data_IF_088218136260
#
_entry.id   IF_088218136260
#
_cell.length_a   1.000
_cell.length_b   1.000
_cell.length_c   1.000
_cell.angle_alpha   90.00
_cell.angle_beta   90.00
_cell.angle_gamma   90.00
#
_symmetry.space_group_name_H-M   'P 1'
#
loop_
_entity.id
_entity.type
_entity.pdbx_description
1 polymer ?
#
# COMPACT_ATOMS: atom_id res chain seq x y z
N UNK A 1 8.73 -16.21 28.94
CA UNK A 1 8.03 -17.30 28.13
C UNK A 1 9.24 -18.85 27.52
N UNK A 2 8.73 -19.72 27.57
CA UNK A 2 9.04 -20.91 27.63
C UNK A 2 9.98 -21.23 26.30
N UNK A 3 10.08 -20.43 25.08
CA UNK A 3 10.48 -20.58 23.86
C UNK A 3 10.69 -18.95 23.19
N UNK A 4 11.97 -19.33 23.32
CA UNK A 4 12.55 -18.10 22.24
C UNK A 4 13.17 -18.09 20.87
N UNK A 5 12.85 -17.58 19.97
CA UNK A 5 13.31 -17.62 18.67
C UNK A 5 13.92 -16.46 18.22
N UNK A 6 15.17 -16.84 16.77
CA UNK A 6 15.92 -15.61 16.75
C UNK A 6 15.35 -16.10 15.25
N UNK A 7 15.70 -15.51 14.47
CA UNK A 7 16.10 -15.16 12.94
C UNK A 7 17.39 -14.33 12.45
N UNK A 8 18.13 -15.00 11.88
CA UNK A 8 19.29 -14.26 11.74
C UNK A 8 20.08 -14.52 10.01
N UNK A 9 20.28 -13.98 9.10
CA UNK A 9 21.45 -13.86 8.10
C UNK A 9 22.68 -14.41 7.86
N UNK A 10 23.33 -14.04 9.66
CA UNK A 10 24.86 -14.94 9.32
C UNK A 10 24.41 -16.06 10.37
N UNK A 11 25.43 -17.13 10.03
CA UNK A 11 25.25 -18.35 10.52
C UNK A 11 25.99 -18.09 11.94
N UNK A 12 26.76 -17.93 11.72
CA UNK A 12 27.95 -17.05 12.65
C UNK A 12 27.20 -16.56 14.08
N UNK A 13 25.81 -15.62 13.67
CA UNK A 13 25.07 -15.74 15.19
C UNK A 13 24.32 -16.60 15.53
N UNK A 14 23.88 -17.90 14.96
CA UNK A 14 23.92 -19.32 14.79
C UNK A 14 24.37 -19.90 16.23
N UNK A 15 25.60 -20.02 15.86
CA UNK A 15 26.43 -20.23 16.61
C UNK A 15 26.41 -19.70 18.37
N UNK A 16 26.42 -18.14 18.03
CA UNK A 16 26.48 -17.31 19.51
C UNK A 16 25.30 -17.42 20.21
N UNK A 17 24.59 -17.20 19.42
CA UNK A 17 23.09 -17.59 20.00
C UNK A 17 22.54 -18.51 20.63
N UNK A 18 22.80 -19.42 20.28
CA UNK A 18 22.16 -21.08 20.30
C UNK A 18 22.16 -21.50 21.98
N UNK A 19 22.25 -20.78 22.77
CA UNK A 19 22.39 -20.89 24.56
C UNK A 19 21.56 -20.38 24.80
N UNK A 20 20.73 -19.37 24.30
CA UNK A 20 19.53 -17.85 24.51
C UNK A 20 18.97 -18.65 24.06
N UNK A 21 18.59 -18.95 22.72
CA UNK A 21 17.34 -19.19 22.02
C UNK A 21 16.88 -20.84 21.82
N UNK A 22 15.49 -20.98 21.88
CA UNK A 22 15.09 -22.66 21.80
C UNK A 22 14.87 -22.98 20.33
N UNK A 23 15.16 -22.05 19.39
CA UNK A 23 15.36 -22.04 18.18
C UNK A 23 16.33 -21.10 17.21
N UNK A 24 17.18 -21.09 16.79
CA UNK A 24 17.32 -20.30 15.69
C UNK A 24 17.60 -20.41 14.32
N UNK A 25 16.91 -19.40 13.46
CA UNK A 25 16.37 -19.50 12.21
C UNK A 25 17.33 -19.05 11.04
N UNK A 26 18.18 -19.55 10.37
CA UNK A 26 18.58 -18.40 9.36
C UNK A 26 17.76 -17.99 7.96
N UNK A 27 17.55 -16.45 8.16
CA UNK A 27 17.25 -16.29 7.01
C UNK A 27 18.00 -16.34 5.99
N UNK A 28 17.57 -17.21 4.55
CA UNK A 28 17.94 -17.46 3.50
C UNK A 28 17.33 -16.38 2.47
N UNK A 29 17.99 -15.55 1.99
CA UNK A 29 17.69 -14.71 0.99
C UNK A 29 17.68 -15.03 -0.31
N UNK A 30 16.71 -16.13 -0.21
CA UNK A 30 16.41 -17.05 -1.74
C UNK A 30 14.66 -17.24 -1.04
N UNK A 31 14.09 -17.30 0.12
CA UNK A 31 13.32 -17.85 0.59
C UNK A 31 11.73 -16.83 0.36
N UNK A 32 10.86 -17.20 0.58
CA UNK A 32 9.95 -16.64 0.52
C UNK A 32 9.64 -16.29 2.40
N UNK A 33 9.05 -15.06 2.46
CA UNK A 33 8.78 -14.57 4.10
C UNK A 33 7.70 -15.61 4.01
N UNK A 34 6.54 -15.94 3.91
CA UNK A 34 5.43 -16.39 3.93
C UNK A 34 6.09 -17.89 4.35
N UNK A 35 6.83 -18.57 4.03
CA UNK A 35 7.20 -20.10 3.52
C UNK A 35 8.04 -20.00 5.16
N UNK A 36 8.76 -18.94 5.55
CA UNK A 36 9.37 -18.70 6.64
C UNK A 36 8.98 -19.19 7.90
N UNK A 37 7.53 -18.07 7.64
CA UNK A 37 6.38 -17.86 8.68
C UNK A 37 6.12 -19.01 8.78
N UNK A 38 5.35 -20.23 7.91
CA UNK A 38 4.80 -21.12 7.23
C UNK A 38 5.76 -22.30 8.42
N UNK A 39 7.17 -22.04 8.33
CA UNK A 39 8.07 -23.30 9.19
C UNK A 39 8.08 -23.32 10.54
N UNK A 40 8.23 -21.24 10.76
CA UNK A 40 8.25 -21.33 12.06
C UNK A 40 6.58 -21.67 12.88
N UNK A 41 5.78 -21.94 12.43
CA UNK A 41 4.47 -22.34 13.33
C UNK A 41 4.54 -23.57 12.82
N UNK A 42 4.74 -24.60 11.89
CA UNK A 42 4.93 -25.76 11.97
C UNK A 42 5.38 -26.01 13.43
N UNK A 43 6.82 -25.42 13.68
CA UNK A 43 7.42 -25.73 15.05
C UNK A 43 6.85 -25.36 16.71
N UNK A 44 5.78 -24.66 16.39
CA UNK A 44 5.11 -24.39 17.31
C UNK A 44 3.80 -25.17 17.57
N UNK A 45 3.71 -25.98 16.69
CA UNK A 45 2.42 -27.15 16.46
C UNK A 45 1.02 -26.50 15.75
N UNK A 46 1.47 -25.14 15.20
CA UNK A 46 0.25 -24.09 14.43
C UNK A 46 0.35 -24.37 12.88
N UNK A 47 -1.14 -25.08 12.62
CA UNK A 47 -1.38 -25.39 11.19
C UNK A 47 -2.15 -24.16 10.64
N UNK A 48 -1.33 -23.71 9.68
CA UNK A 48 -1.37 -22.59 9.08
C UNK A 48 -1.99 -22.44 7.40
N UNK A 49 -2.68 -22.45 6.50
CA UNK A 49 -3.07 -22.80 5.20
C UNK A 49 -2.52 -21.03 4.63
N UNK A 50 -2.44 -21.51 3.63
CA UNK A 50 -1.89 -19.82 2.50
C UNK A 50 -3.29 -19.77 2.19
N UNK A 51 -4.29 -19.71 2.40
CA UNK A 51 -5.56 -19.48 1.99
C UNK A 51 -5.91 -17.74 2.86
N UNK A 52 -5.65 -18.41 4.85
CA UNK A 52 -5.62 -17.78 5.34
C UNK A 52 -5.28 -16.37 5.72
N UNK A 53 -3.88 -16.89 4.98
CA UNK A 53 -2.72 -14.79 4.89
C UNK A 53 -4.01 -14.00 3.98
N UNK A 54 -5.28 -14.61 3.35
CA UNK A 54 -5.84 -13.24 2.21
C UNK A 54 -7.68 -13.39 3.17
N UNK A 55 -7.44 -13.68 4.42
CA UNK A 55 -9.20 -13.37 4.85
C UNK A 55 -9.05 -12.98 6.15
N UNK A 56 -8.91 -11.14 5.93
CA UNK A 56 -9.29 -10.38 6.83
C UNK A 56 -10.74 -10.40 6.82
N UNK A 57 -11.48 -10.57 7.99
CA UNK A 57 -12.98 -10.78 8.51
C UNK A 57 -13.73 -9.30 7.45
N UNK A 58 -13.39 -9.85 6.45
CA UNK A 58 -14.22 -8.31 5.82
C UNK A 58 -15.70 -7.53 6.58
N UNK A 59 -16.65 -8.68 7.45
CA UNK A 59 -17.47 -7.74 8.31
C UNK A 59 -16.90 -7.10 8.93
N UNK A 60 -16.63 -7.54 9.82
CA UNK A 60 -15.86 -6.85 10.77
C UNK A 60 -15.49 -5.25 9.99
N UNK A 61 -14.63 -4.99 9.61
CA UNK A 61 -14.49 -3.97 8.82
C UNK A 61 -15.21 -3.14 8.30
N UNK A 62 -16.41 -3.68 7.43
CA UNK A 62 -17.83 -2.75 6.96
C UNK A 62 -18.57 -2.75 8.17
N UNK A 63 -18.52 -3.09 9.52
CA UNK A 63 -19.49 -2.83 10.39
C UNK A 63 -18.88 -1.35 11.64
N UNK A 64 -17.46 -1.13 10.85
CA UNK A 64 -16.81 0.31 11.50
C UNK A 64 -17.96 1.36 11.01
N UNK A 65 -17.64 1.94 11.79
CA UNK A 65 -18.77 3.37 11.61
C UNK A 65 -18.11 4.41 11.18
N UNK A 66 -17.83 4.54 9.93
CA UNK A 66 -17.24 5.09 9.74
C UNK A 66 -17.75 5.35 7.75
N UNK A 67 -18.19 6.70 7.66
CA UNK A 67 -19.80 6.84 6.57
C UNK A 67 -18.48 6.64 5.22
N UNK A 68 -18.12 6.09 4.25
CA UNK A 68 -17.72 6.07 2.94
C UNK A 68 -19.69 5.88 2.26
N UNK A 69 -20.55 6.51 2.26
CA UNK A 69 -22.06 5.92 1.40
C UNK A 69 -22.26 6.65 0.53
N UNK A 70 -21.14 8.05 0.00
CA UNK A 70 -20.90 8.91 -1.06
C UNK A 70 -20.16 8.31 -2.00
N UNK A 71 -19.30 7.25 -1.90
CA UNK A 71 -18.40 6.86 -2.90
C UNK A 71 -18.86 5.44 -3.62
N UNK A 72 -19.40 5.77 -4.57
CA UNK A 72 -19.57 4.73 -5.44
C UNK A 72 -18.74 4.55 -6.89
N UNK A 73 -17.92 3.48 -6.70
CA UNK A 73 -17.20 2.95 -7.88
C UNK A 73 -15.77 3.57 -8.24
N UNK A 74 -14.88 3.33 -6.86
CA UNK A 74 -13.99 4.48 -6.78
C UNK A 74 -12.59 3.40 -7.56
N UNK A 75 -11.45 4.74 -7.58
CA UNK A 75 -9.94 4.09 -7.47
C UNK A 75 -9.49 4.92 -6.80
N UNK A 76 -8.92 3.70 -5.50
CA UNK A 76 -7.87 4.40 -4.40
C UNK A 76 -6.45 4.89 -5.00
N UNK A 77 -5.87 6.04 -4.97
CA UNK A 77 -4.77 6.39 -4.47
C UNK A 77 -4.56 6.91 -3.36
N UNK A 78 -3.42 6.11 -2.46
CA UNK A 78 -2.56 6.34 -1.42
C UNK A 78 -1.59 7.23 -1.68
N UNK A 79 -1.77 8.67 -1.30
CA UNK A 79 -0.62 9.63 -1.36
C UNK A 79 0.18 9.85 -0.72
N UNK A 80 1.50 8.90 0.14
CA UNK A 80 2.03 8.94 1.41
C UNK A 80 3.44 9.57 0.87
N UNK A 81 4.45 10.17 1.69
CA UNK A 81 5.28 10.29 1.80
C UNK A 81 6.44 10.03 0.73
N UNK A 82 5.84 8.77 0.50
CA UNK A 82 7.05 7.78 -0.70
C UNK A 82 6.51 8.51 -1.87
N UNK A 83 5.70 8.97 -2.45
CA UNK A 83 6.01 9.86 -3.72
C UNK A 83 6.41 11.33 -3.79
N UNK A 84 6.60 11.78 -2.41
CA UNK A 84 7.56 13.31 -2.55
C UNK A 84 8.82 13.82 -1.99
N UNK A 85 9.15 12.32 -1.36
CA UNK A 85 10.51 12.24 -0.15
C UNK A 85 11.31 11.18 -0.37
N UNK A 86 12.86 10.79 -0.53
CA UNK A 86 13.62 10.47 -0.89
C UNK A 86 13.94 9.89 0.38
N UNK A 87 13.74 10.84 1.75
CA UNK A 87 13.99 10.32 3.31
C UNK A 87 14.01 9.39 3.51
N UNK A 88 12.81 8.57 2.87
CA UNK A 88 12.67 6.96 3.68
C UNK A 88 13.46 6.05 3.19
N UNK A 89 13.92 6.60 1.75
CA UNK A 89 15.13 5.42 1.09
C UNK A 89 15.79 6.73 0.52
N UNK A 90 17.37 7.16 1.02
CA UNK A 90 17.78 7.64 0.04
C UNK A 90 18.15 7.29 -1.70
N UNK A 91 18.66 5.96 -1.46
CA UNK A 91 18.64 4.99 -3.28
C UNK A 91 17.30 4.92 -4.10
N UNK A 92 16.56 5.27 -3.20
CA UNK A 92 15.31 5.21 -4.33
C UNK A 92 14.78 6.46 -5.69
N UNK A 93 15.02 6.29 -6.78
CA UNK A 93 14.60 6.94 -7.82
C UNK A 93 13.27 8.16 -7.70
N UNK A 94 13.48 9.57 -7.21
CA UNK A 94 12.49 9.94 -6.86
C UNK A 94 11.49 10.35 -8.20
N UNK A 95 10.26 9.93 -7.55
CA UNK A 95 8.85 10.27 -8.24
C UNK A 95 8.30 11.39 -8.11
N UNK A 96 8.73 12.16 -7.02
CA UNK A 96 8.24 13.37 -7.43
C UNK A 96 7.25 14.25 -8.26
N UNK A 97 5.90 14.88 -8.36
CA UNK A 97 5.46 15.77 -9.67
C UNK A 97 6.56 16.95 -9.37
N UNK A 98 6.70 17.75 -10.75
CA UNK A 98 7.68 18.37 -11.47
C UNK A 98 6.58 19.65 -10.57
N UNK A 99 4.87 19.48 -9.98
CA UNK A 99 4.43 20.57 -9.54
C UNK A 99 3.00 19.95 -9.40
N UNK A 100 2.25 20.81 -9.03
CA UNK A 100 1.06 20.80 -7.93
C UNK A 100 -0.12 20.56 -9.50
N UNK A 101 0.25 21.29 -10.87
CA UNK A 101 -0.77 21.20 -11.39
C UNK A 101 -0.15 19.87 -12.40
N UNK A 102 1.00 19.29 -12.77
CA UNK A 102 0.76 18.43 -12.83
C UNK A 102 0.24 17.02 -12.30
N UNK A 103 0.63 17.11 -10.58
CA UNK A 103 0.16 15.88 -10.48
C UNK A 103 -1.52 16.04 -10.22
N UNK A 104 -2.18 17.13 -10.27
CA UNK A 104 -3.48 16.84 -10.34
C UNK A 104 -4.13 16.62 -12.08
N UNK A 105 -3.19 17.52 -12.74
CA UNK A 105 -3.88 16.59 -14.44
C UNK A 105 -3.84 15.12 -14.63
N UNK A 106 -2.82 14.54 -13.86
CA UNK A 106 -2.37 12.86 -13.71
C UNK A 106 -3.93 12.49 -13.15
N UNK A 107 -4.40 13.28 -11.59
CA UNK A 107 -6.00 12.48 -11.00
C UNK A 107 -6.85 12.70 -12.19
N UNK A 108 -6.80 13.71 -12.91
CA UNK A 108 -7.81 13.50 -13.82
C UNK A 108 -8.02 12.84 -14.93
N UNK A 109 -6.83 12.47 -15.51
CA UNK A 109 -6.12 11.67 -16.66
C UNK A 109 -6.78 10.65 -15.99
N UNK A 110 -6.81 10.23 -14.82
CA UNK A 110 -6.93 8.47 -14.36
C UNK A 110 -8.69 8.58 -14.29
N UNK A 111 -9.38 9.56 -13.72
CA UNK A 111 -10.73 9.58 -13.95
C UNK A 111 -11.50 9.50 -15.55
N UNK A 112 -10.83 10.08 -15.85
CA UNK A 112 -10.92 10.00 -17.61
C UNK A 112 -10.66 8.97 -18.14
N UNK A 113 -9.67 7.85 -17.86
CA UNK A 113 -9.59 6.52 -18.34
C UNK A 113 -10.25 5.48 -17.69
N UNK A 114 -10.81 5.48 -16.57
CA UNK A 114 -10.80 4.55 -15.73
C UNK A 114 -12.36 4.71 -15.70
N UNK A 115 -13.10 5.87 -16.02
CA UNK A 115 -14.72 6.36 -16.02
C UNK A 115 -14.97 5.81 -14.64
N UNK A 116 -14.25 6.13 -13.70
CA UNK A 116 -14.63 5.89 -11.88
C UNK A 116 -14.70 7.50 -11.28
N UNK A 117 -15.31 7.48 -10.14
CA UNK A 117 -14.60 8.50 -9.15
C UNK A 117 -13.49 8.00 -8.64
N UNK A 118 -12.45 8.84 -8.12
CA UNK A 118 -10.94 9.25 -7.74
C UNK A 118 -11.19 9.32 -6.36
N UNK A 119 -10.49 8.52 -5.35
CA UNK A 119 -10.05 8.97 -3.90
C UNK A 119 -8.48 9.24 -3.84
N UNK A 120 -8.11 10.31 -3.30
CA UNK A 120 -7.04 10.43 -3.00
C UNK A 120 -6.91 10.42 -0.97
N UNK A 121 -5.88 9.31 -0.69
CA UNK A 121 -6.27 9.56 0.59
C UNK A 121 -4.32 9.70 0.79
N UNK A 122 -4.30 10.62 1.98
CA UNK A 122 -2.59 11.34 2.24
C UNK A 122 -1.61 10.36 3.28
N UNK A 123 -1.30 10.48 3.50
CA UNK A 123 0.24 9.73 4.29
C UNK A 123 0.03 10.61 5.83
N UNK A 124 1.03 10.65 6.24
CA UNK A 124 1.32 11.51 8.49
C UNK A 124 2.34 12.95 7.38
N UNK A 125 2.65 12.77 6.57
CA UNK A 125 3.00 14.18 6.61
C UNK A 125 2.23 15.00 5.07
N UNK A 126 2.02 16.43 5.62
CA UNK A 126 1.73 17.55 5.25
C UNK A 126 2.66 17.41 3.69
N UNK A 127 1.96 18.28 2.51
CA UNK A 127 2.85 18.56 1.68
C UNK A 127 1.71 19.61 0.56
N UNK A 128 2.63 19.75 -0.13
CA UNK A 128 2.16 21.46 -1.29
C UNK A 128 0.60 20.82 -1.96
N UNK A 129 1.49 19.51 -2.14
CA UNK A 129 0.29 18.68 -3.20
C UNK A 129 -0.89 18.61 -2.62
N UNK A 130 -1.16 18.17 -1.80
CA UNK A 130 -2.65 18.09 -0.49
C UNK A 130 -3.05 19.33 -0.65
N UNK A 131 -1.86 20.14 -0.30
CA UNK A 131 -3.16 21.84 0.43
C UNK A 131 -3.06 22.12 -0.94
N UNK A 132 -2.47 21.68 -2.03
CA UNK A 132 -3.07 22.29 -3.21
C UNK A 132 -4.57 21.82 -4.06
N UNK A 133 -4.68 20.37 -3.77
CA UNK A 133 -5.75 19.86 -3.88
C UNK A 133 -7.22 20.68 -2.76
N UNK A 134 -7.11 20.94 -1.74
CA UNK A 134 -7.47 21.39 -0.83
C UNK A 134 -8.05 22.77 -1.28
N UNK A 135 -7.10 23.39 -1.96
CA UNK A 135 -7.45 24.74 -2.42
C UNK A 135 -8.58 24.47 -4.44
N UNK A 136 -8.13 23.30 -4.59
CA UNK A 136 -9.03 23.27 -5.75
C UNK A 136 -10.09 22.58 -5.74
N UNK A 137 -10.64 22.04 -4.60
CA UNK A 137 -11.57 21.36 -4.12
C UNK A 137 -12.68 22.02 -3.20
N UNK A 138 -13.74 21.44 -2.73
CA UNK A 138 -14.64 21.84 -1.83
C UNK A 138 -14.74 21.37 -0.65
N UNK A 139 -14.46 21.52 0.54
CA UNK A 139 -14.56 21.31 1.96
C UNK A 139 -16.20 20.48 1.84
N UNK A 140 -16.22 19.23 1.80
CA UNK A 140 -17.73 18.95 2.26
C UNK A 140 -18.35 18.63 3.60
N UNK A 141 -16.89 18.10 4.18
CA UNK A 141 -17.24 17.53 5.66
C UNK A 141 -15.60 17.84 6.34
N UNK A 142 -15.71 17.57 7.81
CA UNK A 142 -14.41 17.16 8.42
C UNK A 142 -13.57 16.62 7.41
N UNK A 143 -12.19 17.30 6.48
CA UNK A 143 -10.99 16.48 6.29
C UNK A 143 -11.51 15.70 5.26
N UNK A 144 -12.76 15.86 4.48
CA UNK A 144 -13.41 15.53 3.33
C UNK A 144 -13.70 16.62 2.08
N UNK A 145 -13.10 16.48 1.60
CA UNK A 145 -13.18 17.19 0.08
C UNK A 145 -13.35 16.80 -1.49
N UNK A 146 -14.22 17.30 -2.21
CA UNK A 146 -14.41 17.19 -3.83
C UNK A 146 -14.88 18.32 -4.50
N UNK A 147 -14.81 17.82 -5.95
CA UNK A 147 -15.09 18.63 -6.78
C UNK A 147 -16.36 18.61 -6.92
N UNK A 148 -17.30 19.74 -7.27
CA UNK A 148 -17.95 20.31 -7.42
C UNK A 148 -18.74 19.78 -8.99
N UNK A 149 -19.74 19.96 -9.04
CA UNK A 149 -20.45 19.68 -10.65
C UNK A 149 -19.89 18.82 -11.20
N UNK A 150 -19.57 17.98 -11.43
CA UNK A 150 -18.96 16.73 -12.01
C UNK A 150 -19.36 15.29 -11.99
N UNK A 151 -19.21 14.54 -13.31
CA UNK A 151 -20.12 13.27 -13.13
C UNK A 151 -19.39 12.14 -12.38
N UNK A 152 -18.03 12.66 -12.58
CA UNK A 152 -16.84 11.93 -11.94
C UNK A 152 -16.33 12.53 -10.97
N UNK A 153 -15.73 12.24 -9.90
CA UNK A 153 -15.03 13.11 -9.10
C UNK A 153 -13.57 12.86 -8.30
N UNK A 154 -12.74 13.94 -8.15
CA UNK A 154 -12.35 13.43 -7.29
C UNK A 154 -12.37 13.88 -5.52
N UNK A 155 -12.74 12.83 -4.75
CA UNK A 155 -12.57 13.05 -3.25
C UNK A 155 -10.90 12.77 -2.87
N UNK A 156 -10.88 13.96 -1.92
CA UNK A 156 -9.76 13.82 -1.22
C UNK A 156 -10.10 13.23 0.36
N UNK A 157 -9.63 12.54 0.71
CA UNK A 157 -9.98 12.15 2.17
C UNK A 157 -8.67 12.38 3.15
N UNK A 158 -8.01 13.31 3.90
CA UNK A 158 -7.17 13.74 4.59
C UNK A 158 -6.62 13.34 5.82
N UNK A 159 -6.12 12.91 6.23
CA UNK A 159 -5.82 12.51 7.98
C UNK A 159 -6.44 11.30 8.24
N UNK A 160 -6.61 10.33 7.48
CA UNK A 160 -7.34 8.96 7.69
C UNK A 160 -6.63 8.29 9.08
N UNK A 161 -7.48 7.64 10.18
CA UNK A 161 -6.91 6.69 10.60
C UNK A 161 -6.47 5.43 10.04
N UNK A 162 -5.74 4.68 10.20
CA UNK A 162 -5.48 3.27 9.56
C UNK A 162 -6.41 2.20 9.52
N UNK A 163 -7.64 3.04 10.52
CA UNK A 163 -8.91 1.57 10.63
C UNK A 163 -9.88 2.12 9.45
N UNK A 164 -9.61 3.51 9.21
CA UNK A 164 -10.67 4.31 8.03
C UNK A 164 -10.07 3.80 6.75
N UNK A 165 -9.08 3.67 6.85
CA UNK A 165 -7.95 3.88 5.12
C UNK A 165 -8.18 2.10 5.27
N UNK A 166 -8.09 1.44 6.11
CA UNK A 166 -8.64 -0.24 5.23
C UNK A 166 -9.94 -0.35 5.26
N UNK A 167 -10.97 0.76 5.54
CA UNK A 167 -12.36 0.14 5.24
C UNK A 167 -12.09 0.81 3.72
N UNK A 168 -11.64 2.31 3.46
CA UNK A 168 -11.59 2.66 2.17
C UNK A 168 -10.66 1.53 1.12
N UNK A 169 -9.61 0.83 1.39
CA UNK A 169 -9.20 -0.11 1.02
C UNK A 169 -10.10 -1.31 0.51
N UNK A 170 -10.61 -1.91 1.12
CA UNK A 170 -11.90 -2.52 0.82
C UNK A 170 -13.13 -2.17 0.05
N UNK A 171 -13.41 -1.04 0.26
CA UNK A 171 -14.58 -0.40 -0.60
C UNK A 171 -13.87 0.03 -1.77
N UNK A 172 -12.64 0.27 -2.04
CA UNK A 172 -12.27 0.70 -3.88
C UNK A 172 -12.15 -0.71 -4.29
N UNK A 173 -12.08 -0.15 -5.71
CA UNK A 173 -12.25 -1.45 -6.63
C UNK A 173 -10.76 -1.92 -7.36
N UNK A 174 -9.82 -0.51 -7.04
CA UNK A 174 -8.41 -0.68 -7.26
C UNK A 174 -7.77 -0.04 -5.79
N UNK A 175 -6.70 -0.15 -5.90
CA UNK A 175 -5.88 0.87 -5.01
C UNK A 175 -4.43 0.86 -6.17
N UNK A 176 -4.02 2.29 -6.28
CA UNK A 176 -2.37 2.85 -6.47
C UNK A 176 -1.55 3.38 -5.53
N UNK A 177 -0.61 2.86 -5.15
CA UNK A 177 0.23 2.99 -3.94
C UNK A 177 1.71 2.75 -4.07
N UNK A 178 2.44 3.74 -3.43
CA UNK A 178 3.59 3.11 -3.20
C UNK A 178 4.12 1.96 -2.16
N UNK A 179 4.72 0.72 -2.32
CA UNK A 179 4.49 -0.27 -1.80
C UNK A 179 5.09 -0.22 -0.40
N UNK A 180 4.02 -0.82 0.89
CA UNK A 180 3.74 -0.81 2.07
C UNK A 180 2.91 -1.44 2.83
N UNK A 181 2.35 -1.00 3.97
CA UNK A 181 1.31 -1.62 4.50
C UNK A 181 0.23 -1.53 3.68
N UNK A 182 -0.27 -0.62 2.92
CA UNK A 182 -1.71 -0.27 2.11
C UNK A 182 -1.60 -1.32 0.90
N UNK A 183 -0.52 -1.65 0.30
CA UNK A 183 -0.29 -2.74 -0.12
C UNK A 183 -0.92 -4.10 0.11
N UNK A 184 -0.47 -4.86 1.46
CA UNK A 184 -0.60 -5.99 1.89
C UNK A 184 -2.44 -6.00 2.25
N UNK A 185 -2.84 -4.89 2.96
CA UNK A 185 -4.05 -4.81 3.61
C UNK A 185 -5.11 -4.96 2.07
N UNK A 186 -4.82 -4.44 0.58
CA UNK A 186 -5.51 -4.20 -0.17
C UNK A 186 -5.24 -6.15 -1.00
N UNK A 187 -4.21 -6.77 -0.53
CA UNK A 187 -3.82 -8.06 -0.96
C UNK A 187 -4.60 -8.56 -0.31
N UNK A 188 -4.73 -8.25 1.22
CA UNK A 188 -5.67 -9.64 2.07
C UNK A 188 -7.41 -9.15 1.92
N UNK A 189 -8.01 -8.13 1.08
CA UNK A 189 -8.56 -7.92 0.71
C UNK A 189 -9.13 -8.84 -0.92
N UNK A 190 -7.79 -9.32 -1.57
CA UNK A 190 -7.99 -9.64 -2.82
C UNK A 190 -8.46 -8.21 -3.89
N UNK A 191 -7.88 -7.17 -3.61
CA UNK A 191 -7.79 -5.98 -4.62
C UNK A 191 -6.84 -5.86 -5.73
N UNK A 192 -7.53 -5.63 -6.63
CA UNK A 192 -6.68 -4.76 -7.63
C UNK A 192 -5.69 -3.95 -7.29
N UNK A 193 -4.18 -4.14 -7.17
CA UNK A 193 -3.18 -3.38 -6.68
C UNK A 193 -2.38 -3.21 -8.11
N UNK A 194 -1.75 -1.60 -8.18
CA UNK A 194 -0.70 -1.35 -8.64
C UNK A 194 0.17 -0.69 -7.96
N UNK A 195 1.29 -1.41 -7.39
CA UNK A 195 2.09 -1.51 -6.43
C UNK A 195 3.44 -0.68 -6.99
N UNK A 196 3.85 0.38 -6.44
CA UNK A 196 5.14 0.88 -6.67
C UNK A 196 6.25 0.63 -6.33
N UNK A 197 7.22 0.11 -6.86
CA UNK A 197 8.21 0.08 -5.86
C UNK A 197 9.65 0.36 -6.75
N UNK A 198 10.91 0.23 -6.33
CA UNK A 198 12.15 0.17 -6.20
C UNK A 198 12.79 -0.62 -7.42
N UNK A 199 13.29 -0.69 -8.73
CA UNK A 199 13.85 -1.27 -9.60
C UNK A 199 14.84 -2.23 -8.33
N UNK A 200 15.88 -1.05 -7.86
CA UNK A 200 16.87 -2.11 -6.74
C UNK A 200 16.41 -2.83 -5.82
N UNK A 201 15.40 -2.97 -5.76
CA UNK A 201 14.99 -3.55 -4.45
C UNK A 201 13.76 -4.63 -5.24
N UNK A 202 13.67 -5.04 -5.99
CA UNK A 202 12.42 -5.99 -6.53
C UNK A 202 12.61 -7.56 -6.27
N UNK A 203 13.87 -8.34 -5.96
CA UNK A 203 14.13 -9.20 -5.18
C UNK A 203 13.98 -9.36 -3.82
N UNK A 204 13.69 -7.95 -3.00
CA UNK A 204 13.29 -7.74 -2.00
C UNK A 204 11.89 -8.21 -1.72
N UNK A 205 11.25 -7.21 -2.42
CA UNK A 205 9.69 -6.93 -2.75
C UNK A 205 9.01 -8.30 -3.50
N UNK A 206 9.54 -9.23 -4.31
CA UNK A 206 8.77 -10.22 -4.64
C UNK A 206 8.77 -11.52 -3.96
N UNK A 207 9.67 -11.05 -2.47
CA UNK A 207 9.57 -12.17 -1.15
C UNK A 207 8.25 -11.74 -0.21
N UNK A 208 8.26 -10.46 -0.36
CA UNK A 208 7.16 -9.97 0.19
C UNK A 208 5.57 -10.23 -0.12
N UNK A 209 5.61 -9.72 -1.65
CA UNK A 209 4.29 -10.00 -2.20
C UNK A 209 3.99 -10.83 -3.27
N UNK A 210 4.88 -12.24 -2.70
CA UNK A 210 4.73 -13.70 -3.70
C UNK A 210 2.67 -13.81 -2.97
N UNK A 211 2.38 -13.92 -2.20
CA UNK A 211 1.13 -14.00 -2.01
C UNK A 211 0.06 -13.29 -2.43
N UNK A 212 0.81 -12.12 -2.76
CA UNK A 212 -0.74 -11.25 -3.71
C UNK A 212 -0.98 -11.88 -5.34
N UNK A 213 -2.34 -12.02 -5.65
CA UNK A 213 -3.25 -12.76 -6.75
C UNK A 213 -3.29 -11.25 -7.78
N UNK A 214 -3.57 -10.20 -7.37
CA UNK A 214 -4.23 -9.53 -8.18
C UNK A 214 -3.12 -8.09 -8.06
N UNK A 215 -2.05 -8.24 -8.23
CA UNK A 215 -0.48 -7.36 -8.72
C UNK A 215 -0.07 -6.68 -9.96
N UNK A 216 -0.14 -6.15 -10.07
CA UNK A 216 0.83 -5.20 -10.96
C UNK A 216 1.71 -4.20 -10.64
N UNK A 217 3.43 -4.71 -10.83
CA UNK A 217 3.94 -4.19 -10.21
C UNK A 217 4.59 -2.99 -11.42
N UNK A 218 5.02 -1.91 -10.91
CA UNK A 218 5.30 -0.38 -11.72
C UNK A 218 6.36 0.21 -10.80
N UNK A 219 7.71 0.15 -11.61
CA UNK A 219 8.51 0.58 -11.51
C UNK A 219 8.84 2.04 -10.98
N UNK A 220 9.49 3.08 -9.98
CA UNK A 220 9.96 4.17 -9.94
C UNK A 220 10.21 4.71 -10.89
N UNK A 221 10.34 6.09 -11.35
CA UNK A 221 11.18 6.46 -12.69
C UNK A 221 10.12 7.67 -12.28
N UNK A 222 10.81 8.39 -13.19
CA UNK A 222 10.69 9.89 -13.48
C UNK A 222 8.67 9.88 -13.79
N UNK A 223 8.26 10.71 -12.76
CA UNK A 223 6.31 10.81 -12.61
C UNK A 223 6.33 11.19 -13.61
N UNK A 224 6.75 11.68 -15.25
CA UNK A 224 6.07 11.41 -15.98
C UNK A 224 5.78 9.55 -17.37
N UNK A 225 6.72 9.35 -16.51
CA UNK A 225 7.19 7.86 -17.44
C UNK A 225 6.00 6.89 -16.52
N UNK A 226 6.48 7.34 -14.70
CA UNK A 226 5.48 6.64 -13.76
C UNK A 226 4.11 6.55 -14.11
N UNK A 227 3.51 7.71 -14.35
CA UNK A 227 2.31 8.36 -14.49
C UNK A 227 1.61 7.31 -15.66
N UNK A 228 2.58 7.56 -16.68
CA UNK A 228 2.35 6.74 -18.53
C UNK A 228 1.63 5.34 -18.31
N UNK A 229 3.02 4.40 -16.94
CA UNK A 229 2.39 3.21 -17.11
C UNK A 229 1.55 3.06 -16.03
N UNK A 230 1.38 3.81 -15.05
CA UNK A 230 0.12 3.49 -14.13
C UNK A 230 -1.49 3.59 -15.12
N UNK A 231 -1.70 4.83 -16.22
CA UNK A 231 -2.68 4.88 -16.85
C UNK A 231 -2.46 3.59 -17.74
N UNK A 232 -1.64 3.09 -18.30
CA UNK A 232 -2.00 2.10 -19.13
C UNK A 232 -2.26 0.74 -18.35
N UNK A 233 -2.33 0.78 -16.79
CA UNK A 233 -2.85 -0.34 -16.17
C UNK A 233 -4.07 -0.28 -15.81
N UNK A 234 -4.53 1.08 -15.65
CA UNK A 234 -5.98 1.40 -15.35
C UNK A 234 -7.01 0.48 -16.82
#
# INVERSE_FOLDING_TARGET
>A
SKFKFLFTFKSFYKLLFNFFFTKIFLDKNSSNKISEIQSLLKIINLTYETNDLNTINKEIVLKRNFDFSNLNNFILIHFDEKWISNDYIKTYVPIEPINEAIFFDFLKKIILKSNSNLVVSTGLKDNNYIDYLKNKLTLISKNIYSEDKQDKKIFLYDNLSFLELEKLILLSSKIITCHGAPSHVAAAFNKKIIDIIDKSEDEFFFKWTAHFRNHHLVFREKFNYLTKNILNLL
#
